data_IF_134079501318
#
_entry.id   IF_134079501318
#
_cell.length_a   1.000
_cell.length_b   1.000
_cell.length_c   1.000
_cell.angle_alpha   90.00
_cell.angle_beta   90.00
_cell.angle_gamma   90.00
#
_symmetry.space_group_name_H-M   'P 1'
#
loop_
_entity.id
_entity.type
_entity.pdbx_description
1 polymer ?
#
# COMPACT_ATOMS: atom_id res chain seq x y z
N UNK A 1 -18.79 5.12 7.35
CA UNK A 1 -17.55 5.84 7.27
C UNK A 1 -16.29 5.02 6.91
N UNK A 2 -15.41 5.45 5.98
CA UNK A 2 -14.29 4.82 5.10
C UNK A 2 -13.36 5.66 6.15
N UNK A 3 -12.58 3.91 6.12
CA UNK A 3 -10.54 4.93 6.47
C UNK A 3 -9.81 4.40 5.97
N UNK A 4 -9.14 5.16 5.54
CA UNK A 4 -7.38 4.38 5.08
C UNK A 4 -6.05 4.95 6.21
N UNK A 5 -6.47 3.74 6.96
CA UNK A 5 -5.03 4.10 8.05
C UNK A 5 -4.64 2.92 8.56
N UNK A 6 -3.30 2.40 8.49
CA UNK A 6 -2.71 1.25 8.70
C UNK A 6 -2.68 0.98 10.11
N UNK A 7 -2.52 2.01 10.65
CA UNK A 7 -2.71 2.12 12.11
C UNK A 7 -4.38 2.45 13.11
N UNK A 8 -4.91 1.33 13.29
CA UNK A 8 -6.29 1.09 13.83
C UNK A 8 -6.46 2.08 14.78
N UNK A 9 -5.94 2.91 14.84
CA UNK A 9 -5.69 4.73 16.10
C UNK A 9 -6.99 4.93 16.29
N UNK A 10 -7.87 5.25 16.80
CA UNK A 10 -8.92 5.79 16.89
C UNK A 10 -10.05 5.55 15.48
N UNK A 11 -9.96 5.83 14.45
CA UNK A 11 -11.36 5.63 13.89
C UNK A 11 -12.64 4.52 13.42
N UNK A 12 -11.85 3.29 14.49
CA UNK A 12 -13.00 2.57 14.66
C UNK A 12 -13.67 2.37 16.03
N UNK A 13 -13.08 2.84 16.80
CA UNK A 13 -13.61 3.02 18.17
C UNK A 13 -14.68 5.23 17.91
N UNK A 14 -14.29 5.42 16.93
CA UNK A 14 -15.15 6.41 16.85
C UNK A 14 -16.27 6.27 15.64
N UNK A 15 -16.09 5.41 15.17
CA UNK A 15 -17.44 4.40 14.82
C UNK A 15 -18.38 3.84 15.42
N UNK A 16 -17.31 2.85 16.32
CA UNK A 16 -18.11 2.31 17.38
C UNK A 16 -19.01 3.43 18.67
N UNK A 17 -18.32 4.57 18.51
CA UNK A 17 -19.50 5.18 19.35
C UNK A 17 -20.29 6.04 18.54
N UNK A 18 -20.83 6.74 17.12
CA UNK A 18 -21.28 6.81 16.37
C UNK A 18 -22.62 5.63 16.10
N UNK A 19 -22.14 4.27 16.40
CA UNK A 19 -22.89 3.41 15.92
C UNK A 19 -22.83 3.35 14.35
N UNK A 20 -21.89 3.37 13.76
CA UNK A 20 -21.85 3.61 12.55
C UNK A 20 -21.15 2.57 11.46
N UNK A 21 -21.42 1.98 10.27
CA UNK A 21 -20.43 0.96 9.86
C UNK A 21 -19.22 1.50 9.55
N UNK A 22 -18.22 0.52 9.16
CA UNK A 22 -16.91 0.98 9.09
C UNK A 22 -16.46 -0.14 7.84
N UNK A 23 -15.94 0.68 6.82
CA UNK A 23 -14.75 0.08 6.03
C UNK A 23 -13.30 0.65 5.77
N UNK A 24 -12.43 -0.62 6.17
CA UNK A 24 -11.25 -0.24 5.78
C UNK A 24 -10.49 0.05 4.38
N UNK A 25 -9.97 0.74 3.81
CA UNK A 25 -9.15 0.85 2.45
C UNK A 25 -7.68 0.93 2.70
N UNK A 26 -7.24 0.02 2.61
CA UNK A 26 -5.92 -0.04 2.59
C UNK A 26 -4.82 -0.28 1.48
N UNK A 27 -3.52 -0.24 1.79
CA UNK A 27 -2.23 -0.46 0.66
C UNK A 27 -1.34 -1.48 1.55
N UNK A 28 -1.40 -1.66 2.08
CA UNK A 28 -0.81 -2.76 2.72
C UNK A 28 -1.44 -3.82 3.44
N UNK A 29 -1.04 -5.34 3.51
CA UNK A 29 -1.70 -6.04 3.82
C UNK A 29 -2.20 -6.27 5.79
N UNK A 30 -3.28 -6.26 6.36
CA UNK A 30 -3.09 -6.16 7.65
C UNK A 30 -4.00 -7.16 8.11
N UNK A 31 -4.83 -7.93 7.45
CA UNK A 31 -5.70 -9.18 7.18
C UNK A 31 -4.68 -10.14 7.31
N UNK A 32 -4.49 -11.13 9.00
CA UNK A 32 -3.88 -12.32 8.82
C UNK A 32 -4.57 -14.05 7.93
N UNK A 33 -3.30 -13.94 7.40
CA UNK A 33 -3.11 -15.14 6.42
C UNK A 33 -2.15 -15.95 6.88
N UNK A 34 -2.00 -17.22 6.16
CA UNK A 34 -0.83 -18.19 5.99
C UNK A 34 -0.03 -17.89 4.76
N UNK A 35 -0.59 -17.27 3.44
CA UNK A 35 0.43 -17.23 2.76
C UNK A 35 1.46 -16.21 2.43
N UNK A 36 1.42 -15.03 3.69
CA UNK A 36 2.73 -14.52 3.93
C UNK A 36 2.81 -13.57 4.88
N UNK A 37 3.68 -13.22 5.77
CA UNK A 37 3.96 -12.96 7.08
C UNK A 37 3.16 -10.54 6.58
N UNK A 38 3.11 -10.93 8.21
CA UNK A 38 2.58 -8.84 8.17
C UNK A 38 3.83 -8.67 7.92
N UNK A 39 3.84 -7.54 6.93
CA UNK A 39 4.96 -6.26 6.52
C UNK A 39 5.79 -6.10 7.00
N UNK A 40 5.40 -5.55 8.22
CA UNK A 40 6.04 -5.12 9.51
C UNK A 40 7.01 -6.08 10.40
N UNK A 41 7.00 -7.73 9.97
CA UNK A 41 7.52 -8.26 10.60
C UNK A 41 8.89 -9.23 10.06
N UNK A 42 9.31 -9.44 10.33
CA UNK A 42 10.73 -10.34 10.00
C UNK A 42 10.47 -12.18 9.65
N UNK A 43 9.58 -12.14 9.80
CA UNK A 43 9.17 -13.83 10.09
C UNK A 43 9.38 -14.37 8.48
N UNK A 44 10.54 -15.05 8.57
CA UNK A 44 10.85 -16.29 6.97
C UNK A 44 10.36 -16.92 6.77
N UNK A 45 9.84 -17.75 8.19
CA UNK A 45 8.91 -19.08 7.85
C UNK A 45 7.58 -19.34 7.98
N UNK A 46 7.13 -19.87 7.09
CA UNK A 46 5.66 -20.17 6.50
C UNK A 46 4.53 -20.41 7.70
N UNK A 47 5.30 -21.22 8.62
CA UNK A 47 4.83 -22.08 10.21
C UNK A 47 4.10 -20.55 10.95
N UNK A 48 4.89 -19.51 10.51
CA UNK A 48 5.20 -18.61 11.79
C UNK A 48 4.16 -17.30 11.07
N UNK A 49 3.72 -17.30 9.90
CA UNK A 49 3.39 -16.16 9.05
C UNK A 49 1.97 -15.68 9.90
N UNK A 50 1.03 -16.14 10.14
CA UNK A 50 -0.19 -16.04 10.76
C UNK A 50 0.03 -15.62 12.11
N UNK A 51 0.72 -16.12 12.64
CA UNK A 51 1.17 -15.73 14.09
C UNK A 51 1.90 -14.00 14.33
N UNK A 52 2.70 -13.93 12.91
CA UNK A 52 3.78 -12.41 12.61
C UNK A 52 2.36 -11.42 13.10
N UNK A 53 1.06 -11.37 12.71
CA UNK A 53 0.34 -10.49 12.65
C UNK A 53 -0.09 -10.11 14.29
N UNK A 54 -0.55 -11.31 14.62
CA UNK A 54 -0.96 -11.27 16.54
C UNK A 54 0.74 -10.78 17.33
N UNK A 55 1.66 -11.11 16.86
CA UNK A 55 2.69 -10.23 17.44
C UNK A 55 2.88 -8.87 17.01
N UNK A 56 2.54 -8.05 15.67
CA UNK A 56 2.64 -7.01 15.73
C UNK A 56 1.50 -6.11 16.01
N UNK A 57 0.72 -6.87 15.91
CA UNK A 57 -0.67 -6.11 16.62
C UNK A 57 -0.65 -5.58 18.15
N UNK A 58 0.31 -6.76 19.00
CA UNK A 58 0.30 -6.71 20.19
C UNK A 58 0.78 -5.58 20.32
N UNK A 59 2.08 -5.67 19.58
CA UNK A 59 3.27 -4.70 19.61
C UNK A 59 2.87 -3.03 20.10
N UNK A 60 1.81 -3.20 18.37
CA UNK A 60 1.21 -1.44 18.42
C UNK A 60 0.51 -1.19 19.88
N UNK A 61 -0.30 -2.14 19.79
CA UNK A 61 -1.61 -1.94 20.88
C UNK A 61 -0.78 -1.72 22.53
N UNK A 62 0.37 -2.23 22.40
CA UNK A 62 1.08 -1.90 23.77
C UNK A 62 1.55 -0.46 24.26
N UNK A 63 1.49 -0.07 22.95
CA UNK A 63 2.59 1.30 22.37
C UNK A 63 1.61 2.54 22.41
N UNK A 64 0.54 2.13 22.33
CA UNK A 64 -0.92 3.03 22.11
C UNK A 64 -2.21 2.77 22.79
N UNK A 65 -2.24 1.69 23.80
CA UNK A 65 -3.52 1.43 24.38
C UNK A 65 -3.73 2.54 25.32
N UNK A 66 -3.06 3.03 26.24
CA UNK A 66 -3.69 4.42 27.10
C UNK A 66 -3.58 5.47 26.38
N UNK A 67 -3.40 5.79 25.25
CA UNK A 67 -3.75 7.14 24.63
C UNK A 67 -5.35 6.73 23.83
N UNK A 68 -5.14 5.59 23.43
CA UNK A 68 -6.77 4.96 22.92
C UNK A 68 -7.80 4.70 23.97
N UNK A 69 -7.57 4.47 25.39
CA UNK A 69 -8.22 4.32 26.27
C UNK A 69 -8.41 5.73 27.17
N UNK A 70 -7.34 6.65 27.01
CA UNK A 70 -7.67 7.90 27.29
C UNK A 70 -9.08 8.68 26.97
N UNK A 71 -8.71 8.41 24.88
CA UNK A 71 -9.74 9.02 24.20
C UNK A 71 -10.76 8.16 23.83
N UNK A 72 -11.44 6.51 24.32
CA UNK A 72 -12.01 6.27 24.65
C UNK A 72 -13.00 6.84 25.68
N UNK A 73 -12.51 7.02 27.11
CA UNK A 73 -12.80 7.45 28.40
C UNK A 73 -13.41 8.68 28.17
N UNK A 74 -12.60 9.95 27.47
CA UNK A 74 -12.52 11.32 28.14
C UNK A 74 -13.65 11.25 27.34
N UNK A 75 -13.19 11.14 25.51
CA UNK A 75 -14.35 11.98 24.42
C UNK A 75 -14.78 11.03 24.09
N UNK A 76 -15.08 9.95 23.67
CA UNK A 76 -16.06 8.84 23.28
C UNK A 76 -17.46 7.99 24.30
N UNK A 77 -17.12 8.51 25.26
CA UNK A 77 -17.80 7.78 26.38
C UNK A 77 -17.57 6.50 26.13
N UNK A 78 -16.75 5.76 25.93
CA UNK A 78 -16.61 4.57 25.61
C UNK A 78 -16.26 3.65 26.96
N UNK A 79 -16.25 2.75 27.12
CA UNK A 79 -15.89 1.46 27.98
C UNK A 79 -14.46 1.16 27.28
N UNK A 80 -13.26 1.01 28.32
CA UNK A 80 -11.61 1.08 27.91
C UNK A 80 -11.98 -0.46 27.26
N UNK A 81 -10.76 -0.54 26.29
CA UNK A 81 -10.14 -1.96 25.54
C UNK A 81 -9.28 -2.36 27.04
N UNK A 82 -9.72 -3.61 27.00
CA UNK A 82 -8.74 -4.78 27.58
C UNK A 82 -7.68 -5.15 26.66
N UNK A 83 -6.29 -5.76 27.28
CA UNK A 83 -5.62 -6.51 26.50
C UNK A 83 -6.29 -7.62 25.86
N UNK A 84 -6.97 -8.67 26.89
CA UNK A 84 -8.01 -9.04 25.99
C UNK A 84 -9.05 -9.22 24.98
N UNK A 85 -9.76 -7.87 25.11
CA UNK A 85 -10.72 -7.80 23.99
C UNK A 85 -10.02 -6.79 22.60
N UNK A 86 -8.98 -6.35 22.40
CA UNK A 86 -8.63 -5.43 21.86
C UNK A 86 -8.07 -6.07 20.97
N UNK A 87 -7.40 -7.87 20.91
CA UNK A 87 -6.72 -8.26 19.66
C UNK A 87 -7.53 -9.56 19.23
N UNK A 88 -8.72 -9.64 19.51
CA UNK A 88 -9.60 -10.97 19.19
C UNK A 88 -10.87 -10.91 18.60
N UNK A 89 -11.73 -9.91 18.91
CA UNK A 89 -12.93 -9.89 18.85
C UNK A 89 -13.65 -8.87 17.00
N UNK A 90 -13.17 -7.80 17.15
CA UNK A 90 -13.49 -7.06 15.84
C UNK A 90 -12.77 -6.92 14.93
N UNK A 91 -11.99 -7.84 14.50
CA UNK A 91 -10.59 -7.56 13.49
C UNK A 91 -10.79 -8.47 12.08
N UNK A 92 -11.63 -9.44 12.32
CA UNK A 92 -12.34 -10.47 11.25
C UNK A 92 -13.56 -10.06 10.82
N UNK A 93 -14.10 -9.20 11.83
CA UNK A 93 -15.36 -9.07 11.26
C UNK A 93 -15.96 -7.24 10.73
N UNK A 94 -14.87 -6.54 10.62
CA UNK A 94 -14.47 -5.16 9.59
C UNK A 94 -14.15 -5.23 8.67
N UNK A 95 -14.85 -4.71 7.36
CA UNK A 95 -14.47 -5.23 5.74
C UNK A 95 -13.41 -4.44 5.84
N UNK A 96 -12.27 -4.93 5.10
CA UNK A 96 -11.21 -4.81 4.34
C UNK A 96 -11.64 -4.54 3.14
N UNK A 97 -10.88 -3.53 2.32
CA UNK A 97 -10.64 -3.48 0.77
C UNK A 97 -8.90 -3.10 0.47
N UNK A 98 -8.39 -3.78 0.16
CA UNK A 98 -6.80 -3.49 -0.05
C UNK A 98 -6.49 -3.16 -1.54
N UNK A 99 -6.17 -2.47 -1.61
CA UNK A 99 -5.37 -1.26 -2.41
C UNK A 99 -4.21 -1.77 -3.26
N UNK A 100 -4.19 -2.74 -4.07
CA UNK A 100 -3.40 -3.73 -4.40
C UNK A 100 -3.78 -4.44 -5.98
N UNK A 101 -2.70 -4.36 -6.92
CA UNK A 101 -3.57 -5.37 -7.82
C UNK A 101 -2.93 -7.20 -7.67
N UNK A 102 -3.92 -7.80 -7.64
CA UNK A 102 -4.78 -8.96 -7.42
C UNK A 102 -3.45 -9.94 -8.56
N UNK A 103 -2.73 -9.14 -9.52
CA UNK A 103 -1.58 -9.72 -10.30
C UNK A 103 -0.88 -9.65 -10.09
N UNK A 104 -0.44 -8.28 -9.20
CA UNK A 104 0.83 -8.64 -8.18
C UNK A 104 1.02 -9.55 -6.45
N UNK A 105 -0.24 -9.45 -6.36
CA UNK A 105 -0.27 -9.70 -4.78
C UNK A 105 -2.36 -10.49 -4.49
N UNK A 106 -2.28 -12.38 -5.27
CA UNK A 106 -3.73 -12.31 -5.30
C UNK A 106 -4.18 -12.50 -3.87
N UNK A 107 -5.85 -12.48 -3.64
CA UNK A 107 -5.96 -12.61 -2.43
C UNK A 107 -5.70 -13.51 -1.88
N UNK A 108 -5.30 -13.78 -0.78
CA UNK A 108 -5.09 -15.19 0.08
C UNK A 108 -6.85 -16.05 0.00
N UNK A 109 -6.34 -17.24 0.07
CA UNK A 109 -7.17 -17.95 0.05
C UNK A 109 -8.08 -18.73 1.72
N UNK A 110 -7.35 -18.00 2.13
CA UNK A 110 -7.83 -17.83 3.69
C UNK A 110 -8.73 -16.73 4.12
N UNK A 111 -8.63 -15.85 3.21
CA UNK A 111 -9.34 -14.44 3.64
C UNK A 111 -11.02 -14.67 2.75
N UNK A 112 -11.79 -14.79 4.20
CA UNK A 112 -13.12 -14.54 3.85
C UNK A 112 -13.76 -13.53 3.42
N UNK A 113 -15.49 -13.06 3.12
CA UNK A 113 -16.27 -12.78 2.07
C UNK A 113 -15.95 -11.18 2.17
N UNK A 114 -15.38 -10.57 3.48
CA UNK A 114 -15.11 -9.39 4.16
C UNK A 114 -14.11 -8.57 3.52
N UNK A 115 -13.33 -9.82 3.04
CA UNK A 115 -11.91 -9.17 2.33
C UNK A 115 -11.74 -9.01 1.27
N UNK A 116 -11.56 -7.46 0.37
CA UNK A 116 -11.69 -7.39 -1.07
C UNK A 116 -10.01 -7.03 -1.38
N UNK A 117 -9.65 -7.47 -2.72
CA UNK A 117 -8.34 -6.84 -3.24
C UNK A 117 -9.20 -5.83 -4.76
N UNK A 118 -8.83 -4.80 -4.94
CA UNK A 118 -9.67 -4.27 -5.19
C UNK A 118 -8.82 -3.42 -6.74
N UNK A 119 -7.52 -3.78 -6.85
CA UNK A 119 -6.89 -3.21 -7.98
C UNK A 119 -6.08 -1.90 -6.83
N UNK A 120 -5.31 -1.51 -7.91
CA UNK A 120 -4.22 -0.17 -7.69
C UNK A 120 -5.34 1.03 -8.04
N UNK A 121 -5.29 1.94 -7.10
CA UNK A 121 -5.86 3.32 -7.62
C UNK A 121 -4.94 4.56 -8.07
N UNK A 122 -5.06 4.62 -9.41
CA UNK A 122 -4.18 5.38 -10.24
C UNK A 122 -4.77 6.76 -10.24
N UNK A 123 -4.15 7.96 -9.68
CA UNK A 123 -4.24 9.49 -10.71
C UNK A 123 -3.49 10.06 -12.00
N UNK A 124 -4.81 10.47 -12.54
CA UNK A 124 -4.08 10.79 -13.70
C UNK A 124 -3.50 12.49 -13.19
N UNK A 125 -2.15 12.31 -12.97
CA UNK A 125 -1.79 13.66 -13.13
C UNK A 125 -0.84 13.93 -14.38
N UNK A 126 -0.66 12.94 -14.93
CA UNK A 126 0.09 13.36 -16.57
C UNK A 126 -0.83 14.01 -17.35
N UNK A 127 -2.11 14.13 -16.97
CA UNK A 127 -3.09 14.51 -18.02
C UNK A 127 -2.75 16.26 -18.24
N UNK A 128 -2.34 16.89 -17.15
CA UNK A 128 -2.27 18.47 -16.59
C UNK A 128 -0.79 18.72 -16.65
N UNK A 129 -0.21 18.21 -16.77
CA UNK A 129 1.59 17.82 -16.86
C UNK A 129 2.18 18.28 -17.73
N UNK A 130 2.87 19.83 -17.78
CA UNK A 130 3.65 20.10 -18.92
C UNK A 130 5.32 20.06 -18.67
N UNK A 131 6.14 18.94 -18.98
CA UNK A 131 7.36 18.42 -18.97
C UNK A 131 8.17 19.93 -18.92
N UNK A 132 9.28 20.34 -18.75
CA UNK A 132 10.10 21.26 -18.65
C UNK A 132 11.09 21.11 -20.35
N UNK A 133 10.92 21.61 -21.30
CA UNK A 133 11.94 21.73 -22.47
C UNK A 133 13.06 20.96 -22.54
N UNK A 134 13.76 21.20 -21.12
CA UNK A 134 15.31 20.85 -21.29
C UNK A 134 15.22 19.16 -21.22
N UNK A 135 13.70 18.81 -20.35
CA UNK A 135 14.07 17.26 -19.64
C UNK A 135 13.31 16.71 -21.14
N UNK A 136 12.73 16.86 -22.11
CA UNK A 136 11.96 16.64 -23.06
C UNK A 136 12.92 16.31 -24.09
N UNK A 137 13.96 17.34 -24.47
CA UNK A 137 15.05 17.50 -25.28
C UNK A 137 15.85 16.15 -24.65
N UNK A 138 16.28 16.56 -23.17
CA UNK A 138 17.48 15.34 -23.13
C UNK A 138 17.02 13.80 -23.58
N UNK A 139 15.45 13.58 -23.26
CA UNK A 139 15.14 12.42 -23.32
C UNK A 139 14.93 11.71 -24.86
N UNK A 140 14.99 12.70 -25.88
CA UNK A 140 14.98 12.55 -27.35
C UNK A 140 16.16 12.19 -27.55
N UNK A 141 17.20 12.92 -26.92
CA UNK A 141 18.79 13.55 -27.29
C UNK A 141 19.24 11.19 -27.02
N UNK A 142 18.97 10.60 -26.71
CA UNK A 142 19.25 9.50 -26.28
C UNK A 142 18.52 8.10 -25.93
N UNK A 143 19.09 6.94 -25.28
CA UNK A 143 17.92 5.97 -25.01
C UNK A 143 17.23 6.29 -23.89
N UNK A 144 16.74 5.30 -23.60
CA UNK A 144 15.44 5.82 -22.39
C UNK A 144 16.21 5.74 -21.02
N UNK A 145 16.20 6.60 -20.24
CA UNK A 145 17.11 6.61 -18.95
C UNK A 145 16.61 5.32 -18.13
N UNK A 146 17.32 4.97 -16.98
CA UNK A 146 16.79 4.79 -15.27
C UNK A 146 16.67 5.79 -14.76
N UNK A 147 15.28 5.59 -13.73
CA UNK A 147 15.09 6.40 -13.15
C UNK A 147 15.44 5.98 -11.88
N UNK A 148 16.05 7.09 -10.84
CA UNK A 148 16.40 6.53 -9.37
C UNK A 148 15.87 7.41 -8.11
N UNK A 149 15.29 7.16 -7.85
CA UNK A 149 14.67 8.45 -6.40
C UNK A 149 14.04 7.87 -5.41
N UNK A 150 13.84 8.55 -4.04
CA UNK A 150 13.66 7.65 -3.04
C UNK A 150 12.47 8.88 -2.54
N UNK A 151 12.32 9.65 -2.78
CA UNK A 151 10.71 10.56 -2.69
C UNK A 151 10.99 11.03 -1.82
N UNK A 152 10.47 11.44 -0.38
CA UNK A 152 10.33 12.51 0.81
C UNK A 152 11.48 11.70 2.02
N UNK A 153 12.01 10.40 1.70
CA UNK A 153 12.68 9.88 2.72
C UNK A 153 14.03 10.61 2.87
N UNK A 154 14.50 10.76 4.13
CA UNK A 154 15.56 11.60 4.78
C UNK A 154 16.81 10.11 4.14
N UNK A 155 17.56 10.57 3.80
CA UNK A 155 19.11 9.55 3.32
C UNK A 155 19.98 9.98 3.95
N UNK A 156 20.79 9.19 4.42
CA UNK A 156 22.04 9.56 6.13
C UNK A 156 22.91 9.91 5.05
N UNK A 157 23.77 9.63 3.89
CA UNK A 157 24.69 10.29 3.36
C UNK A 157 23.84 10.12 1.53
N UNK A 158 23.65 11.26 1.61
CA UNK A 158 23.50 11.86 0.44
C UNK A 158 24.74 11.79 -0.62
N UNK A 159 25.53 12.43 -0.16
CA UNK A 159 26.89 12.38 -0.93
C UNK A 159 27.34 10.99 -1.37
N UNK A 160 27.66 9.99 -0.63
CA UNK A 160 28.44 8.74 -1.22
C UNK A 160 26.85 7.65 -2.07
N UNK A 161 25.40 7.95 -1.63
CA UNK A 161 24.47 7.64 -2.48
C UNK A 161 24.85 7.91 -3.75
N UNK A 162 24.61 9.43 -3.87
CA UNK A 162 24.65 9.87 -5.52
C UNK A 162 25.79 8.91 -5.64
N UNK A 163 27.18 9.56 -5.59
CA UNK A 163 28.19 8.88 -6.24
C UNK A 163 28.55 7.32 -6.57
N UNK A 164 27.28 6.32 -5.57
CA UNK A 164 27.10 5.29 -5.57
C UNK A 164 26.45 4.95 -6.84
N UNK A 165 25.58 5.82 -7.16
CA UNK A 165 24.05 5.84 -8.29
C UNK A 165 25.39 5.94 -9.64
N UNK A 166 25.76 7.33 -9.65
CA UNK A 166 26.27 7.93 -10.48
C UNK A 166 27.56 6.57 -11.40
N UNK A 167 28.28 6.35 -10.65
CA UNK A 167 29.51 4.88 -11.18
C UNK A 167 28.35 4.18 -11.31
N UNK A 168 27.65 3.60 -10.91
CA UNK A 168 26.34 2.30 -11.29
C UNK A 168 26.44 2.30 -12.94
N UNK A 169 25.81 3.50 -13.06
CA UNK A 169 25.06 4.25 -14.19
C UNK A 169 26.24 3.98 -15.23
N UNK A 170 27.53 5.08 -14.92
CA UNK A 170 28.37 5.21 -15.72
C UNK A 170 28.82 3.68 -16.53
N UNK A 171 29.42 2.73 -15.08
CA UNK A 171 29.96 1.46 -14.97
C UNK A 171 28.91 0.84 -16.11
N UNK A 172 27.74 0.66 -15.90
CA UNK A 172 26.42 -0.24 -16.93
C UNK A 172 26.33 0.56 -17.91
N UNK A 173 26.50 2.00 -18.31
CA UNK A 173 26.88 2.60 -19.77
C UNK A 173 25.18 3.08 -19.90
N UNK A 174 25.04 3.55 -18.48
CA UNK A 174 23.41 3.56 -18.78
C UNK A 174 23.03 5.26 -18.41
N UNK A 175 21.76 5.94 -19.47
CA UNK A 175 21.65 7.07 -18.98
C UNK A 175 20.59 7.37 -17.52
N UNK A 176 20.98 8.01 -16.61
CA UNK A 176 19.89 7.89 -15.69
C UNK A 176 19.23 9.48 -15.13
N UNK A 177 18.11 9.29 -14.42
CA UNK A 177 17.51 10.48 -14.03
C UNK A 177 17.17 10.17 -12.19
N UNK A 178 18.00 11.11 -11.78
CA UNK A 178 17.81 11.56 -10.22
C UNK A 178 17.12 11.96 -10.01
N UNK A 179 16.06 11.64 -8.95
CA UNK A 179 15.07 12.77 -8.42
C UNK A 179 15.70 12.93 -7.03
N UNK A 180 15.97 14.41 -6.72
CA UNK A 180 16.72 14.89 -5.47
C UNK A 180 15.72 14.56 -4.81
N UNK A 181 14.74 14.49 -4.12
CA UNK A 181 13.59 14.03 -3.19
C UNK A 181 14.01 15.43 -2.03
N UNK A 182 13.82 14.64 -1.07
CA UNK A 182 13.71 15.64 0.42
C UNK A 182 15.24 15.06 1.01
N UNK A 183 16.02 14.32 0.25
CA UNK A 183 17.14 13.16 1.00
C UNK A 183 18.56 14.08 0.15
N UNK A 184 18.05 14.86 -0.98
CA UNK A 184 18.87 16.21 -1.09
C UNK A 184 20.47 15.06 -2.34
N UNK A 185 19.51 13.66 -2.83
CA UNK A 185 20.46 13.00 -4.03
C UNK A 185 20.64 14.30 -5.21
N UNK A 186 21.56 13.92 -5.68
CA UNK A 186 21.94 14.64 -7.11
C UNK A 186 23.33 16.04 -6.69
N UNK A 187 23.75 15.52 -5.73
CA UNK A 187 24.61 16.75 -5.41
C UNK A 187 25.87 16.71 -5.98
N UNK A 188 26.12 16.95 -7.41
CA UNK A 188 27.05 16.25 -8.48
C UNK A 188 28.13 17.33 -7.80
N UNK A 189 29.45 17.57 -8.33
CA UNK A 189 30.31 17.86 -8.46
C UNK A 189 30.73 18.79 -9.31
N UNK A 190 29.86 17.94 -10.25
CA UNK A 190 29.96 18.32 -12.15
C UNK A 190 28.58 17.80 -13.09
N UNK A 191 28.56 19.15 -13.84
CA UNK A 191 27.70 18.35 -14.49
C UNK A 191 27.95 16.87 -15.29
N UNK A 192 26.88 16.01 -16.08
CA UNK A 192 27.46 15.14 -16.50
C UNK A 192 26.06 14.61 -17.26
N UNK A 193 26.30 14.56 -18.57
CA UNK A 193 25.07 14.91 -20.04
C UNK A 193 24.44 13.71 -19.68
N UNK A 194 25.06 12.00 -19.31
CA UNK A 194 24.27 10.72 -18.59
C UNK A 194 23.36 11.18 -18.06
N UNK A 195 23.58 12.37 -17.04
CA UNK A 195 22.71 12.41 -15.85
C UNK A 195 21.86 13.70 -16.28
N UNK A 196 20.05 12.96 -15.82
CA UNK A 196 19.62 14.46 -15.92
C UNK A 196 18.74 14.49 -14.30
N UNK A 197 19.32 15.50 -13.47
CA UNK A 197 18.82 15.74 -11.88
C UNK A 197 17.37 16.59 -11.99
N UNK A 198 16.76 15.99 -11.70
CA UNK A 198 14.87 16.50 -11.32
C UNK A 198 14.30 16.56 -9.73
N UNK A 199 13.12 17.56 -9.82
CA UNK A 199 12.86 17.19 -8.22
C UNK A 199 11.84 16.45 -8.65
N UNK A 200 10.39 17.13 -8.27
CA UNK A 200 9.31 16.71 -7.97
C UNK A 200 8.35 16.66 -9.61
N UNK A 201 8.36 15.05 -10.20
CA UNK A 201 7.36 14.86 -11.26
C UNK A 201 6.49 13.46 -11.39
N UNK A 202 5.53 13.60 -12.11
CA UNK A 202 4.15 13.09 -11.52
C UNK A 202 4.75 11.38 -12.61
N UNK A 203 5.11 10.79 -11.36
CA UNK A 203 5.50 9.31 -11.85
C UNK A 203 5.33 8.84 -13.62
N UNK A 204 3.30 9.00 -13.40
CA UNK A 204 2.59 7.82 -14.25
C UNK A 204 2.71 9.21 -15.66
N UNK A 205 3.48 9.97 -16.23
CA UNK A 205 3.96 10.88 -17.45
C UNK A 205 5.43 10.03 -17.07
N UNK A 206 6.73 10.41 -15.96
CA UNK A 206 7.77 9.75 -16.27
C UNK A 206 8.53 9.01 -16.61
N UNK A 207 7.67 7.64 -16.28
CA UNK A 207 7.88 6.03 -16.13
C UNK A 207 7.91 5.37 -17.44
N UNK A 208 7.00 6.22 -17.94
CA UNK A 208 6.46 5.52 -19.67
C UNK A 208 8.25 6.26 -20.33
N UNK A 209 8.87 6.77 -20.33
CA UNK A 209 10.25 7.80 -20.55
C UNK A 209 11.25 6.79 -20.04
N UNK A 210 10.92 5.97 -19.05
CA UNK A 210 12.35 5.05 -18.47
C UNK A 210 12.11 3.39 -19.05
N UNK A 211 13.25 3.22 -19.03
CA UNK A 211 13.65 1.67 -19.49
C UNK A 211 13.45 0.75 -18.26
N UNK A 212 13.81 1.59 -17.14
CA UNK A 212 13.43 0.92 -15.30
C UNK A 212 13.49 1.94 -14.30
N UNK A 213 13.57 1.10 -13.02
CA UNK A 213 13.15 2.31 -11.67
C UNK A 213 13.89 1.49 -11.35
N UNK A 214 14.21 2.39 -10.38
CA UNK A 214 15.02 1.94 -8.83
C UNK A 214 14.18 3.12 -7.62
N UNK A 215 13.65 2.59 -6.60
CA UNK A 215 12.95 3.37 -5.92
C UNK A 215 12.88 3.01 -3.93
N UNK A 216 12.10 3.44 -3.27
CA UNK A 216 12.38 2.70 -2.02
C UNK A 216 10.99 2.06 -1.88
N UNK A 217 10.28 1.50 -2.83
CA UNK A 217 8.72 0.66 -2.33
C UNK A 217 7.77 1.50 -1.87
N UNK A 218 7.68 2.55 -2.10
CA UNK A 218 6.05 2.81 -1.63
C UNK A 218 5.08 2.28 -2.74
N UNK A 219 3.68 1.72 -2.21
CA UNK A 219 3.30 1.41 -2.55
C UNK A 219 2.48 1.51 -4.02
N UNK A 220 2.27 3.27 -4.37
CA UNK A 220 1.86 4.31 -5.15
C UNK A 220 3.23 4.25 -6.51
N UNK A 221 4.38 4.42 -5.52
CA UNK A 221 5.64 4.52 -6.55
C UNK A 221 5.71 3.37 -7.34
N UNK A 222 5.54 2.24 -6.67
CA UNK A 222 5.51 0.84 -7.38
C UNK A 222 4.44 0.16 -8.44
N UNK A 223 3.34 0.90 -7.94
CA UNK A 223 2.10 0.69 -8.70
C UNK A 223 2.48 1.39 -10.31
N UNK A 224 2.84 2.68 -10.44
CA UNK A 224 3.38 3.42 -11.36
C UNK A 224 4.38 3.24 -12.21
N UNK A 225 5.43 1.97 -11.48
CA UNK A 225 6.25 1.36 -12.03
C UNK A 225 5.94 0.58 -12.68
N UNK A 226 5.07 -0.44 -11.76
CA UNK A 226 4.75 -1.58 -12.66
C UNK A 226 3.49 -1.47 -14.18
N UNK A 227 2.83 -0.48 -13.83
CA UNK A 227 2.00 0.13 -14.92
C UNK A 227 2.42 0.45 -16.18
N UNK A 228 3.89 1.31 -16.53
CA UNK A 228 4.49 1.68 -17.06
C UNK A 228 5.51 0.62 -17.68
N UNK A 229 5.19 -0.35 -17.26
CA UNK A 229 5.94 -1.63 -17.39
C UNK A 229 7.25 -1.80 -17.25
N UNK A 230 7.93 -1.23 -16.02
CA UNK A 230 9.31 -0.51 -15.92
C UNK A 230 9.49 -2.03 -15.18
N UNK A 231 10.67 -2.53 -15.61
CA UNK A 231 11.83 -3.51 -14.55
C UNK A 231 11.68 -2.49 -13.55
N UNK A 232 11.73 -3.22 -11.87
CA UNK A 232 11.84 -2.43 -10.76
C UNK A 232 12.40 -2.83 -9.55
N UNK A 233 13.82 -1.80 -9.16
CA UNK A 233 14.42 -2.29 -7.82
C UNK A 233 13.31 -1.62 -7.32
N UNK A 234 13.67 -2.31 -5.82
CA UNK A 234 13.13 -1.84 -4.96
C UNK A 234 14.01 -1.96 -3.63
N UNK A 235 14.38 -0.36 -2.94
CA UNK A 235 15.53 -0.69 -2.10
C UNK A 235 14.77 0.06 -0.60
N UNK A 236 14.55 -0.52 0.14
CA UNK A 236 13.66 -0.64 1.21
C UNK A 236 14.12 0.21 2.21
N UNK A 237 13.49 1.09 3.15
CA UNK A 237 13.83 1.89 4.57
C UNK A 237 13.40 1.74 5.59
N UNK A 238 11.98 1.37 5.54
CA UNK A 238 11.23 0.71 6.21
C UNK A 238 9.91 0.26 6.28
N UNK A 239 8.76 0.21 6.96
CA UNK A 239 7.38 -0.29 6.45
C UNK A 239 7.17 -1.12 5.91
N UNK A 240 6.24 -1.33 4.73
CA UNK A 240 5.86 -1.99 4.25
C UNK A 240 6.76 -2.61 2.96
N UNK A 241 8.00 -1.67 2.79
CA UNK A 241 8.50 -1.25 1.39
C UNK A 241 9.39 -2.48 1.17
N UNK A 242 9.85 -3.64 2.34
CA UNK A 242 10.07 -4.95 1.81
C UNK A 242 9.50 -5.98 1.35
N UNK A 243 8.33 -5.66 1.84
CA UNK A 243 6.97 -6.76 0.96
C UNK A 243 7.06 -6.39 -0.10
N UNK A 244 6.89 -5.05 -0.46
CA UNK A 244 6.75 -4.51 -2.07
C UNK A 244 7.72 -5.01 -2.55
N UNK A 245 8.72 -4.89 -2.25
CA UNK A 245 9.97 -5.43 -2.87
C UNK A 245 10.07 -7.20 -3.05
N UNK A 246 9.76 -8.21 -2.05
CA UNK A 246 9.72 -9.44 -2.31
C UNK A 246 8.92 -9.56 -3.62
N UNK A 247 8.14 -8.85 -3.30
CA UNK A 247 6.25 -9.31 -4.50
C UNK A 247 6.77 -8.80 -5.68
N UNK A 248 7.44 -7.60 -6.10
CA UNK A 248 7.89 -7.45 -7.39
C UNK A 248 9.29 -8.38 -7.76
N UNK A 249 10.36 -8.88 -6.57
CA UNK A 249 11.17 -9.49 -6.63
C UNK A 249 10.29 -11.00 -7.58
N UNK A 250 9.25 -12.19 -6.48
CA UNK A 250 8.72 -13.17 -6.95
C UNK A 250 7.66 -12.99 -8.34
N UNK A 251 7.52 -12.06 -8.77
CA UNK A 251 6.76 -11.90 -10.00
C UNK A 251 7.90 -11.71 -11.42
N UNK A 252 9.54 -11.94 -10.77
CA UNK A 252 10.29 -11.65 -12.29
C UNK A 252 10.39 -10.24 -12.65
N UNK A 253 9.98 -9.26 -11.89
CA UNK A 253 10.06 -7.89 -12.53
C UNK A 253 10.85 -6.88 -11.86
N UNK A 254 12.11 -7.60 -11.12
CA UNK A 254 12.66 -6.80 -10.47
C UNK A 254 13.69 -7.75 -9.63
N UNK A 255 15.05 -7.34 -9.06
CA UNK A 255 15.94 -8.09 -8.54
C UNK A 255 15.41 -8.59 -6.49
N UNK A 256 16.23 -9.34 -6.23
CA UNK A 256 16.08 -9.17 -4.66
C UNK A 256 15.60 -7.45 -3.78
N UNK A 257 15.19 -7.15 -3.01
CA UNK A 257 15.04 -5.83 -2.68
C UNK A 257 16.81 -5.41 -2.19
N UNK A 258 16.87 -4.07 -2.18
CA UNK A 258 18.52 -4.16 -1.53
C UNK A 258 18.18 -3.34 -0.53
N UNK A 259 18.36 -3.68 0.98
CA UNK A 259 18.31 -2.81 2.17
C UNK A 259 18.88 -1.54 2.13
N UNK A 260 18.32 -0.15 2.77
CA UNK A 260 19.17 1.11 2.47
C UNK A 260 20.34 0.95 3.49
N UNK A 261 20.47 -0.23 4.38
CA UNK A 261 21.67 0.05 5.25
C UNK A 261 22.97 -1.02 4.28
N UNK A 262 22.45 -1.92 3.15
CA UNK A 262 23.28 -2.55 2.52
C UNK A 262 23.33 -1.94 0.88
N UNK A 263 22.82 -0.89 0.58
CA UNK A 263 22.65 -0.24 -0.40
C UNK A 263 24.54 0.00 -0.82
N UNK A 264 25.38 -0.17 -1.86
CA UNK A 264 26.20 -0.26 -2.42
C UNK A 264 26.44 -0.54 -3.82
N UNK A 265 27.66 0.07 -4.51
CA UNK A 265 28.35 0.12 -5.81
C UNK A 265 27.90 -1.70 -6.60
N UNK A 266 28.45 -2.70 -5.98
CA UNK A 266 28.17 -4.05 -6.30
C UNK A 266 26.89 -3.90 -6.89
N UNK A 267 25.94 -4.05 -5.57
CA UNK A 267 24.50 -4.55 -5.21
C UNK A 267 24.21 -3.57 -6.55
N UNK A 268 24.05 -2.31 -6.62
CA UNK A 268 23.30 -1.30 -7.85
C UNK A 268 23.92 -2.03 -8.90
N UNK A 269 24.87 -1.99 -9.39
CA UNK A 269 25.35 -2.68 -10.56
C UNK A 269 24.58 -4.26 -11.08
N UNK A 270 24.51 -4.83 -10.14
CA UNK A 270 24.29 -6.05 -10.42
C UNK A 270 22.31 -6.12 -10.27
N UNK A 271 21.69 -5.06 -9.95
CA UNK A 271 20.31 -4.89 -9.75
C UNK A 271 20.16 -4.30 -11.39
N UNK A 272 20.66 -3.28 -11.75
CA UNK A 272 20.71 -2.54 -13.09
C UNK A 272 21.03 -3.59 -14.13
N UNK A 273 21.97 -4.88 -14.07
CA UNK A 273 21.90 -5.74 -15.09
C UNK A 273 20.83 -6.57 -14.93
N UNK A 274 20.13 -7.13 -13.58
CA UNK A 274 19.06 -7.83 -13.85
C UNK A 274 17.84 -7.02 -14.20
N UNK A 275 17.70 -6.06 -14.29
CA UNK A 275 16.68 -4.86 -14.57
C UNK A 275 16.70 -5.09 -16.16
N UNK A 276 17.88 -5.00 -16.74
CA UNK A 276 17.98 -4.99 -18.49
C UNK A 276 17.91 -6.03 -19.24
N UNK A 277 18.23 -7.26 -18.24
CA UNK A 277 17.86 -9.02 -18.75
C UNK A 277 15.93 -8.68 -19.86
N UNK A 278 15.81 -9.10 -20.82
CA UNK A 278 14.79 -8.86 -21.95
C UNK A 278 13.48 -9.70 -21.42
N UNK A 279 14.04 -11.01 -20.64
CA UNK A 279 13.19 -11.56 -20.03
C UNK A 279 12.47 -10.87 -18.80
N UNK A 280 13.03 -10.12 -17.73
CA UNK A 280 12.57 -9.48 -17.08
C UNK A 280 11.69 -8.49 -17.08
N UNK A 281 12.39 -7.38 -18.51
CA UNK A 281 11.15 -6.67 -19.14
C UNK A 281 9.84 -7.37 -20.18
N UNK A 282 9.74 -8.50 -20.17
CA UNK A 282 8.83 -9.24 -20.69
C UNK A 282 7.57 -9.20 -19.70
N UNK A 283 8.07 -9.81 -18.61
CA UNK A 283 7.78 -10.10 -17.30
C UNK A 283 6.61 -8.86 -16.85
N UNK A 284 7.69 -7.56 -16.80
CA UNK A 284 7.18 -6.46 -16.96
C UNK A 284 5.90 -5.95 -17.45
N UNK A 285 6.04 -6.31 -18.66
CA UNK A 285 4.99 -6.07 -19.84
C UNK A 285 3.80 -6.64 -19.69
N UNK A 286 3.96 -8.39 -19.83
CA UNK A 286 3.22 -9.38 -19.03
C UNK A 286 1.82 -8.80 -18.06
N UNK A 287 2.65 -8.10 -16.85
CA UNK A 287 2.26 -7.69 -15.74
C UNK A 287 1.58 -6.50 -15.65
N UNK A 288 2.17 -5.61 -16.87
CA UNK A 288 1.78 -4.02 -16.79
C UNK A 288 0.13 -4.73 -17.32
N UNK A 289 0.41 -5.66 -18.28
CA UNK A 289 -1.18 -5.89 -19.41
C UNK A 289 -1.78 -6.15 -18.71
N UNK A 290 -1.61 -7.17 -17.89
CA UNK A 290 -2.70 -8.10 -16.80
C UNK A 290 -3.26 -6.42 -16.14
N UNK A 291 -2.77 -5.71 -15.53
CA UNK A 291 -3.33 -4.76 -14.68
C UNK A 291 -4.00 -3.72 -15.82
N UNK A 292 -3.99 -3.92 -16.91
CA UNK A 292 -4.41 -2.34 -17.72
C UNK A 292 -5.99 -2.30 -17.80
N UNK A 293 -6.88 -3.58 -17.05
CA UNK A 293 -7.95 -2.99 -16.76
C UNK A 293 -9.01 -2.60 -15.81
N UNK A 294 -7.45 -3.13 -14.80
CA UNK A 294 -8.03 -2.51 -13.37
C UNK A 294 -8.05 -1.15 -13.00
N UNK A 295 -9.54 -1.45 -12.66
CA UNK A 295 -9.85 -0.08 -12.06
C UNK A 295 -10.24 -0.14 -9.99
N UNK A 296 -9.06 0.02 -9.42
CA UNK A 296 -9.18 0.44 -8.28
C UNK A 296 -10.09 1.25 -7.49
N UNK A 297 -10.29 2.19 -8.43
CA UNK A 297 -11.53 3.04 -7.50
C UNK A 297 -13.04 2.81 -7.74
N UNK A 298 -12.99 1.91 -8.91
CA UNK A 298 -14.56 1.55 -9.01
C UNK A 298 -14.38 0.37 -8.35
N UNK A 299 -13.14 -0.83 -8.24
CA UNK A 299 -13.62 -2.06 -7.26
C UNK A 299 -13.32 -1.45 -5.90
N UNK A 300 -12.88 -0.39 -5.34
CA UNK A 300 -13.38 0.34 -3.82
C UNK A 300 -14.78 0.66 -3.67
N UNK A 301 -15.15 1.27 -4.72
CA UNK A 301 -16.39 2.17 -4.82
C UNK A 301 -17.81 0.53 -4.94
N UNK A 302 -17.52 -0.64 -5.46
CA UNK A 302 -17.99 -2.03 -5.61
C UNK A 302 -18.07 -2.30 -4.12
N UNK A 303 -16.54 -2.39 -3.79
CA UNK A 303 -16.36 -3.57 -2.01
C UNK A 303 -17.17 -2.44 -1.13
N UNK A 304 -16.99 -1.16 -1.23
CA UNK A 304 -18.03 -0.33 -0.20
C UNK A 304 -19.01 -0.90 -0.40
N UNK A 305 -19.91 -0.67 -1.37
CA UNK A 305 -21.97 -1.18 -1.32
C UNK A 305 -21.76 -2.41 -1.02
N UNK A 306 -21.12 -3.08 -1.18
CA UNK A 306 -21.07 -4.63 -1.14
C UNK A 306 -21.43 -4.61 0.56
N UNK A 307 -20.97 -4.19 1.22
CA UNK A 307 -20.72 -4.31 2.18
C UNK A 307 -21.21 -3.86 3.12
N UNK A 308 -21.80 -2.67 2.67
CA UNK A 308 -22.70 -1.93 3.21
C UNK A 308 -24.16 -2.43 3.81
N UNK A 309 -24.44 -2.60 5.27
CA UNK A 309 -25.98 -2.86 5.86
C UNK A 309 -26.98 -2.56 4.84
N UNK A 310 -27.56 -3.83 4.28
CA UNK A 310 -28.81 -3.64 3.81
C UNK A 310 -30.37 -2.95 4.63
N UNK A 311 -30.07 -2.32 4.51
CA UNK A 311 -31.93 -1.96 5.41
C UNK A 311 -32.63 -3.17 5.16
N UNK A 312 -33.02 -3.91 6.54
CA UNK A 312 -34.09 -4.69 6.41
C UNK A 312 -35.42 -3.91 5.79
N UNK A 313 -36.15 -4.27 4.72
CA UNK A 313 -37.51 -3.90 4.77
C UNK A 313 -37.93 -3.97 5.72
N UNK A 314 -38.75 -2.41 6.40
CA UNK A 314 -39.48 -2.23 7.06
C UNK A 314 -40.84 -3.09 7.10
N UNK A 315 -40.93 -4.23 7.80
CA UNK A 315 -42.01 -4.98 8.12
C UNK A 315 -43.04 -3.98 8.15
N UNK A 316 -44.30 -4.03 7.12
CA UNK A 316 -45.19 -3.58 7.56
C UNK A 316 -45.97 -4.17 8.37
N UNK A 317 -45.61 -3.36 9.45
CA UNK A 317 -46.38 -3.48 11.01
C UNK A 317 -48.00 -2.96 10.24
N UNK A 318 -48.81 -4.07 10.31
CA UNK A 318 -50.13 -3.96 9.84
C UNK A 318 -50.36 -3.41 11.37
N UNK A 319 -51.48 -2.20 11.49
CA UNK A 319 -51.99 -1.33 12.52
C UNK A 319 -52.79 -3.11 13.26
N UNK A 320 -52.18 -3.00 15.01
CA UNK A 320 -52.69 -4.08 15.27
C UNK A 320 -53.97 -3.50 16.01
N UNK A 321 -55.18 -4.09 14.91
CA UNK A 321 -56.69 -3.91 15.29
C UNK A 321 -56.78 -4.32 17.28
N UNK A 322 -57.09 -2.75 17.83
CA UNK A 322 -57.30 -2.61 19.24
C UNK A 322 -58.39 -3.95 19.74
N UNK A 323 -57.97 -5.17 20.70
CA UNK A 323 -59.05 -5.82 21.11
C UNK A 323 -59.64 -5.07 22.15
N UNK A 324 -60.85 -4.91 22.43
CA UNK A 324 -61.48 -4.03 23.21
C UNK A 324 -61.18 -5.42 24.80
N UNK A 325 -61.07 -5.15 25.72
CA UNK A 325 -60.95 -6.19 26.57
C UNK A 325 -62.15 -5.94 27.18
N UNK A 326 -63.24 -6.81 26.65
CA UNK A 326 -64.53 -6.63 27.58
C UNK A 326 -64.64 -7.30 29.48
N UNK A 327 -64.20 -6.07 30.29
CA UNK A 327 -64.90 -6.60 31.82
C UNK A 327 -66.12 -7.61 31.42
N UNK A 328 -66.13 -8.71 32.33
CA UNK A 328 -67.48 -9.98 33.10
C UNK A 328 -67.11 -10.51 33.99
N UNK A 329 -67.42 -10.22 35.02
CA UNK A 329 -67.70 -11.05 36.13
C UNK A 329 -66.39 -12.20 36.67
N UNK A 330 -66.59 -11.51 37.79
CA UNK A 330 -65.76 -12.51 39.07
C UNK A 330 -67.04 -12.67 39.67
N UNK A 331 -67.22 -14.11 39.82
CA UNK A 331 -68.74 -14.22 41.03
C UNK A 331 -68.68 -15.73 41.52
N UNK A 332 -67.83 -16.29 43.02
CA UNK A 332 -68.00 -17.51 42.62
C UNK A 332 -67.49 -18.18 43.60
N UNK A 333 -67.43 -18.43 44.83
CA UNK A 333 -67.19 -18.75 46.11
C UNK A 333 -66.75 -20.46 45.94
N UNK A 334 -65.72 -21.08 46.41
CA UNK A 334 -65.78 -21.98 47.97
C UNK A 334 -64.29 -21.86 48.49
#
# INVERSE_FOLDING_TARGET
MVTSNPTKIGHTHVAEALKIPIHIFFTMPWTPTTEFPHPLSRVKQQAGYRLSYQIVDSLIWLGIRDMINDLRKKKLKLRPVTYLSGSQGSETDIPHAYIWSPHLVPKPKDWGPKIDVVGFCFLDLASNYEPPESLVKWLEDGDKPIYIGFGSLPVQDPKKMTQIIVEALETTGQRGIINKGWGGLGNLTEPKDSIYLLDNIPHDWLFLHCKAVVHHGGAGTTAAGLKAACPTTIVPFFGDQPFWGERVHDRGVGPPPIPVDEFSLPKLIDAINFMLDPKVKDHAIELAKAMENEDGVTGAVKAFFKQLPQKKPESDTEPSSSKFFSLSKCFGCS
#
